data_IF_810998895206
#
_entry.id   IF_810998895206
#
_cell.length_a   1.000
_cell.length_b   1.000
_cell.length_c   1.000
_cell.angle_alpha   90.00
_cell.angle_beta   90.00
_cell.angle_gamma   90.00
#
_symmetry.space_group_name_H-M   'P 1'
#
loop_
_entity.id
_entity.type
_entity.pdbx_description
1 polymer ?
#
# COMPACT_ATOMS: atom_id res chain seq x y z
N UNK A 1 4.66 -32.51 -45.01
CA UNK A 1 4.19 -31.60 -44.44
C UNK A 1 2.83 -32.57 -43.10
N UNK A 2 3.68 -32.36 -41.88
CA UNK A 2 3.04 -32.17 -40.85
C UNK A 2 3.06 -31.51 -39.85
N UNK A 3 2.12 -30.78 -39.05
CA UNK A 3 1.30 -29.36 -38.54
C UNK A 3 1.75 -30.58 -36.96
N UNK A 4 2.42 -30.07 -36.30
CA UNK A 4 2.28 -30.21 -34.94
C UNK A 4 1.61 -28.71 -34.13
N UNK A 5 0.51 -29.01 -33.81
CA UNK A 5 -0.66 -28.08 -33.24
C UNK A 5 -0.57 -27.71 -32.13
N UNK A 6 0.29 -26.53 -31.19
CA UNK A 6 -0.46 -25.61 -30.26
C UNK A 6 0.55 -26.18 -29.01
N UNK A 7 1.04 -25.42 -28.72
CA UNK A 7 1.97 -24.70 -27.75
C UNK A 7 1.61 -23.55 -27.13
N UNK A 8 0.23 -23.95 -26.18
CA UNK A 8 -0.36 -22.63 -26.25
C UNK A 8 0.10 -22.27 -25.00
N UNK A 9 1.31 -21.08 -24.62
CA UNK A 9 1.74 -20.98 -23.63
C UNK A 9 1.04 -20.31 -23.06
N UNK A 10 0.77 -20.72 -21.39
CA UNK A 10 0.06 -20.12 -20.63
C UNK A 10 0.37 -19.03 -20.45
N UNK A 11 0.50 -17.59 -20.65
CA UNK A 11 0.89 -16.46 -20.35
C UNK A 11 -0.45 -16.06 -19.00
N UNK A 12 0.25 -16.53 -17.68
CA UNK A 12 -0.47 -15.98 -16.71
C UNK A 12 -0.18 -14.72 -16.81
N UNK A 13 -0.80 -13.44 -16.53
CA UNK A 13 -1.24 -12.52 -16.57
C UNK A 13 -1.02 -12.23 -14.86
N UNK A 14 0.82 -11.77 -14.78
CA UNK A 14 1.26 -11.52 -13.82
C UNK A 14 0.35 -10.02 -13.45
N UNK A 15 -0.53 -10.27 -12.88
CA UNK A 15 -1.25 -9.54 -12.26
C UNK A 15 -0.54 -7.91 -11.24
N UNK A 16 0.25 -7.58 -11.75
CA UNK A 16 1.10 -6.37 -11.22
C UNK A 16 0.40 -4.96 -10.49
N UNK A 17 0.86 -5.24 -9.06
CA UNK A 17 0.13 -4.05 -8.44
C UNK A 17 1.14 -3.05 -8.29
N UNK A 18 0.93 -2.34 -9.55
CA UNK A 18 1.83 -1.00 -9.97
C UNK A 18 0.93 0.15 -9.20
N UNK A 19 1.31 1.18 -9.05
CA UNK A 19 1.15 2.59 -8.46
C UNK A 19 1.81 3.77 -9.38
N UNK A 20 1.35 4.57 -8.79
CA UNK A 20 1.51 6.14 -9.43
C UNK A 20 1.70 6.95 -8.09
N UNK A 21 3.22 7.51 -7.32
CA UNK A 21 3.71 8.14 -6.32
C UNK A 21 3.35 10.10 -7.01
N UNK A 22 2.38 10.15 -6.70
CA UNK A 22 1.46 11.35 -6.97
C UNK A 22 2.60 12.31 -6.16
N UNK A 23 2.20 12.73 -5.05
CA UNK A 23 3.04 13.57 -3.75
C UNK A 23 3.21 12.92 -2.99
N UNK A 24 5.03 13.38 -2.69
CA UNK A 24 5.66 14.32 -3.48
C UNK A 24 6.27 13.24 -5.20
N UNK A 25 6.16 14.33 -5.89
CA UNK A 25 6.36 13.83 -7.11
C UNK A 25 7.52 12.79 -6.85
N UNK A 26 7.11 11.81 -8.22
CA UNK A 26 7.98 10.83 -8.49
C UNK A 26 9.40 11.40 -9.48
N UNK A 27 10.83 10.35 -9.28
CA UNK A 27 11.73 10.99 -9.89
C UNK A 27 11.09 11.31 -11.52
N UNK A 28 10.50 10.17 -12.26
CA UNK A 28 10.48 10.15 -13.49
C UNK A 28 9.11 9.33 -13.56
N UNK A 29 8.68 8.84 -15.08
CA UNK A 29 7.28 8.12 -14.90
C UNK A 29 8.14 6.70 -14.78
N UNK A 30 7.25 5.99 -14.03
CA UNK A 30 7.91 4.65 -13.76
C UNK A 30 7.70 3.92 -15.13
N UNK A 31 6.60 3.85 -15.74
CA UNK A 31 6.41 3.08 -17.13
C UNK A 31 7.09 3.58 -18.15
N UNK A 32 7.94 4.68 -18.43
CA UNK A 32 8.68 4.39 -19.46
C UNK A 32 10.12 4.09 -19.64
N UNK A 33 10.26 3.55 -20.54
CA UNK A 33 11.15 2.68 -20.97
C UNK A 33 12.77 3.41 -20.90
N UNK A 34 14.32 2.67 -20.40
CA UNK A 34 13.91 1.72 -19.83
C UNK A 34 13.71 1.80 -17.85
N UNK A 35 12.57 2.87 -17.55
CA UNK A 35 12.64 2.80 -16.28
C UNK A 35 11.76 1.50 -16.16
N UNK A 36 10.96 1.20 -14.85
CA UNK A 36 10.71 -0.05 -14.51
C UNK A 36 10.32 0.10 -12.82
N UNK A 37 9.08 -0.42 -12.60
CA UNK A 37 8.96 -0.28 -11.10
C UNK A 37 9.36 -1.69 -10.52
N UNK A 38 9.87 -2.67 -11.16
CA UNK A 38 10.58 -3.99 -10.65
C UNK A 38 12.08 -3.62 -10.39
N UNK A 39 12.60 -2.41 -11.00
CA UNK A 39 14.02 -1.65 -10.73
C UNK A 39 14.16 -0.93 -9.41
N UNK A 40 14.57 -1.70 -8.27
CA UNK A 40 15.35 -1.39 -7.49
C UNK A 40 16.15 -0.50 -7.31
N UNK A 41 16.22 0.72 -6.49
CA UNK A 41 15.51 0.98 -5.22
C UNK A 41 13.97 2.36 -6.01
N UNK A 42 14.49 2.88 -7.05
CA UNK A 42 13.46 3.90 -7.54
C UNK A 42 13.40 4.17 -9.17
N UNK A 43 13.19 3.05 -9.54
CA UNK A 43 12.65 1.93 -11.20
C UNK A 43 13.48 2.75 -11.92
N UNK A 44 15.35 2.97 -11.42
CA UNK A 44 16.03 2.95 -12.26
C UNK A 44 16.63 4.19 -12.99
N UNK A 45 15.64 5.44 -12.25
CA UNK A 45 15.89 6.74 -12.17
C UNK A 45 17.06 6.90 -10.82
N UNK A 46 18.38 7.98 -10.86
CA UNK A 46 18.93 8.41 -10.29
C UNK A 46 18.30 9.83 -9.69
N UNK A 47 18.96 10.26 -8.20
CA UNK A 47 18.62 11.14 -7.94
C UNK A 47 18.82 12.44 -8.68
N UNK A 48 17.60 13.70 -8.60
CA UNK A 48 17.39 14.83 -9.39
C UNK A 48 17.28 15.91 -8.22
N UNK A 49 17.69 17.19 -9.11
CA UNK A 49 17.87 18.51 -8.40
C UNK A 49 16.53 19.13 -8.38
N UNK A 50 15.95 18.79 -9.14
CA UNK A 50 13.70 18.77 -8.87
C UNK A 50 13.54 18.38 -7.84
N UNK A 51 13.33 18.95 -6.85
CA UNK A 51 13.06 18.44 -5.02
C UNK A 51 11.73 18.91 -4.55
N UNK A 52 11.07 17.90 -4.22
CA UNK A 52 9.95 18.21 -3.98
C UNK A 52 10.31 18.84 -2.04
N UNK A 53 10.05 20.07 -2.16
CA UNK A 53 9.77 20.91 -0.79
C UNK A 53 9.01 20.32 0.90
N UNK A 54 9.62 19.91 1.65
CA UNK A 54 8.84 18.90 2.38
C UNK A 54 8.88 18.86 3.88
N UNK A 55 8.32 18.70 4.90
CA UNK A 55 8.13 19.40 6.50
C UNK A 55 9.03 18.22 7.10
N UNK A 56 10.21 18.99 7.65
CA UNK A 56 11.33 18.03 8.58
C UNK A 56 10.41 17.38 9.54
N UNK A 57 9.13 16.98 9.83
CA UNK A 57 8.63 16.45 11.18
C UNK A 57 8.01 15.36 10.23
N UNK A 58 7.72 15.56 8.60
CA UNK A 58 7.01 14.74 8.42
C UNK A 58 5.14 15.57 7.29
N UNK A 59 5.37 15.08 6.08
CA UNK A 59 4.54 15.72 5.34
C UNK A 59 3.49 14.90 4.56
N UNK A 60 2.68 14.70 3.91
CA UNK A 60 1.78 14.50 2.85
C UNK A 60 2.72 13.34 2.06
N UNK A 61 1.82 12.41 2.01
CA UNK A 61 1.68 11.50 0.85
C UNK A 61 0.44 11.29 0.02
N UNK A 62 0.45 11.09 -1.42
CA UNK A 62 -0.28 11.17 -2.36
C UNK A 62 0.22 9.82 -2.95
N UNK A 63 -0.62 8.65 -3.13
CA UNK A 63 -0.08 7.10 -4.10
C UNK A 63 -2.04 6.99 -4.76
N UNK A 64 -1.35 6.80 -5.95
CA UNK A 64 -2.44 5.95 -6.82
C UNK A 64 -2.42 4.52 -7.15
N UNK A 65 -3.34 3.94 -6.32
CA UNK A 65 -3.29 2.44 -6.96
C UNK A 65 -3.81 1.88 -8.06
N UNK A 66 -3.40 0.64 -8.38
CA UNK A 66 -3.90 0.24 -9.82
C UNK A 66 -3.98 -1.31 -9.10
N UNK A 67 -4.19 -1.57 -7.45
CA UNK A 67 -4.47 -2.93 -8.19
C UNK A 67 -5.25 -3.16 -6.90
N UNK A 68 -6.31 -4.30 -6.49
CA UNK A 68 -6.87 -4.92 -5.74
C UNK A 68 -6.45 -4.80 -4.30
N UNK A 69 -5.26 -5.05 -4.09
CA UNK A 69 -4.75 -5.40 -2.77
C UNK A 69 -3.15 -4.80 -2.81
N UNK A 70 -2.52 -4.23 -2.12
CA UNK A 70 -1.05 -4.54 -1.58
C UNK A 70 -0.88 -3.81 -0.33
N UNK A 71 0.75 -4.52 0.24
CA UNK A 71 0.91 -3.82 1.22
C UNK A 71 2.28 -2.99 0.90
N UNK A 72 2.09 -1.71 1.44
CA UNK A 72 2.34 -0.69 1.45
C UNK A 72 3.81 0.01 2.76
N UNK A 73 5.05 -0.24 2.34
CA UNK A 73 6.19 0.42 3.14
C UNK A 73 6.65 2.16 2.64
N UNK A 74 6.75 2.84 3.78
CA UNK A 74 7.33 4.34 3.46
C UNK A 74 8.53 4.89 4.04
N UNK A 75 9.91 4.82 3.47
CA UNK A 75 10.72 4.88 3.89
C UNK A 75 11.54 6.18 3.64
N UNK A 76 12.54 6.30 4.13
CA UNK A 76 12.77 7.94 3.87
C UNK A 76 14.91 7.36 3.64
N UNK A 77 15.65 7.81 2.82
CA UNK A 77 16.91 8.30 2.81
C UNK A 77 17.47 9.59 2.84
N UNK A 78 18.49 10.08 3.57
CA UNK A 78 19.17 10.96 3.80
C UNK A 78 20.45 11.47 2.64
N UNK A 79 20.69 12.75 2.24
CA UNK A 79 21.73 12.90 1.84
C UNK A 79 20.97 13.45 0.00
N UNK A 80 22.02 13.71 -0.91
CA UNK A 80 21.48 14.22 -2.44
C UNK A 80 21.54 12.46 -2.93
N UNK A 81 22.46 11.84 -3.09
CA UNK A 81 22.35 10.78 -3.75
C UNK A 81 21.88 9.70 -2.75
N UNK A 82 21.10 9.35 -2.30
CA UNK A 82 21.10 7.59 -1.33
C UNK A 82 20.50 7.20 -2.34
N UNK A 83 20.84 5.87 -1.71
CA UNK A 83 20.11 4.58 -2.23
C UNK A 83 19.92 3.77 -0.78
N UNK A 84 19.95 4.23 0.75
CA UNK A 84 19.96 3.26 1.33
C UNK A 84 18.79 4.16 1.99
N UNK A 85 17.50 3.59 2.11
CA UNK A 85 16.51 4.44 2.84
C UNK A 85 16.04 3.37 4.28
N UNK A 86 16.52 3.48 5.12
CA UNK A 86 16.83 3.20 6.34
C UNK A 86 16.07 3.79 7.67
N UNK A 87 15.23 5.06 7.57
CA UNK A 87 14.55 5.83 8.29
C UNK A 87 13.08 5.40 7.51
N UNK A 88 11.75 4.30 8.55
CA UNK A 88 10.91 3.99 7.89
C UNK A 88 9.60 4.94 8.62
N UNK A 89 9.20 5.40 7.67
CA UNK A 89 7.93 6.54 8.21
C UNK A 89 6.71 5.82 8.76
N UNK A 90 5.79 6.45 9.71
CA UNK A 90 5.01 5.63 10.22
C UNK A 90 3.70 6.60 10.28
N UNK A 91 2.39 6.17 10.27
CA UNK A 91 1.48 7.55 10.37
C UNK A 91 1.41 8.20 12.01
N UNK A 92 1.11 9.01 11.93
CA UNK A 92 0.77 10.01 12.90
C UNK A 92 0.17 9.18 13.64
N UNK A 93 0.94 8.74 15.25
CA UNK A 93 -0.09 8.10 16.40
C UNK A 93 -0.06 6.73 16.54
N UNK A 94 0.12 6.16 15.47
CA UNK A 94 0.46 4.87 15.49
C UNK A 94 1.95 4.11 15.02
N UNK A 95 1.57 2.74 15.10
CA UNK A 95 2.95 1.80 15.24
C UNK A 95 3.47 1.43 13.55
N UNK A 96 4.39 0.19 14.16
CA UNK A 96 4.91 -0.03 12.85
C UNK A 96 4.16 -0.49 11.14
N UNK A 97 5.12 -0.46 10.39
CA UNK A 97 4.68 -0.83 8.78
C UNK A 97 4.48 -1.73 8.49
N UNK A 98 4.11 -2.25 7.62
CA UNK A 98 3.45 -1.90 6.46
C UNK A 98 1.68 -1.68 6.82
N UNK A 99 1.39 -0.90 5.80
CA UNK A 99 0.24 -0.59 5.38
C UNK A 99 -0.46 -1.78 4.62
N UNK A 100 -2.09 -1.82 4.62
CA UNK A 100 -2.68 -2.91 3.79
C UNK A 100 -3.32 -1.80 3.20
N UNK A 101 -3.53 -1.86 2.15
CA UNK A 101 -3.78 -0.75 0.71
C UNK A 101 -5.27 -2.08 0.20
N UNK A 102 -6.16 -1.81 0.06
CA UNK A 102 -7.54 -2.10 -0.81
C UNK A 102 -8.31 -1.44 -1.48
N UNK A 103 -8.03 -2.22 -3.18
CA UNK A 103 -9.12 -0.88 -3.53
C UNK A 103 -7.94 -0.72 -4.83
N UNK A 104 -9.14 0.25 -6.21
CA UNK A 104 -7.75 1.22 -6.62
C UNK A 104 -8.28 2.81 -6.86
N UNK A 105 -7.35 3.10 -6.78
CA UNK A 105 -7.23 4.40 -6.71
C UNK A 105 -6.71 5.57 -6.04
N UNK A 106 -7.10 6.41 -5.91
CA UNK A 106 -5.95 7.61 -5.20
C UNK A 106 -6.06 7.41 -3.22
N UNK A 107 -5.22 7.17 -2.93
CA UNK A 107 -5.20 7.61 -1.34
C UNK A 107 -4.00 8.68 -1.32
N UNK A 108 -4.85 9.44 -0.42
CA UNK A 108 -3.81 10.89 0.35
C UNK A 108 -3.45 10.39 1.53
N UNK A 109 -2.44 10.26 1.98
CA UNK A 109 -2.30 10.41 3.83
C UNK A 109 -1.37 12.05 3.90
N UNK A 110 -2.52 12.41 4.49
CA UNK A 110 -2.44 14.08 4.96
C UNK A 110 -0.89 14.35 5.84
N UNK A 111 -0.42 13.52 6.73
CA UNK A 111 0.70 13.13 7.09
C UNK A 111 1.65 11.82 7.64
N UNK A 112 2.37 11.55 6.86
CA UNK A 112 3.64 10.32 7.35
C UNK A 112 4.87 11.30 8.20
N UNK A 113 4.64 10.33 9.63
CA UNK A 113 5.53 11.10 10.14
C UNK A 113 6.99 10.70 10.47
N UNK A 114 8.08 11.36 10.31
CA UNK A 114 9.34 11.24 10.60
C UNK A 114 9.57 10.78 12.00
N UNK A 115 10.25 9.82 12.10
CA UNK A 115 10.46 9.62 13.57
C UNK A 115 11.58 10.39 14.39
N UNK A 116 11.50 10.83 15.80
CA UNK A 116 11.90 11.83 16.49
C UNK A 116 13.97 11.15 16.46
N UNK A 117 15.39 12.17 16.07
CA UNK A 117 16.58 11.69 15.81
C UNK A 117 16.61 11.20 14.99
N UNK A 118 16.25 10.75 13.68
CA UNK A 118 16.04 10.54 12.17
C UNK A 118 17.43 11.03 11.48
N UNK A 119 18.05 12.37 12.31
CA UNK A 119 18.77 13.23 11.62
C UNK A 119 18.50 14.15 10.42
N UNK A 120 16.69 14.49 10.46
CA UNK A 120 16.47 14.89 9.42
C UNK A 120 16.47 16.62 9.57
N UNK A 121 16.90 17.93 9.05
CA UNK A 121 17.32 18.73 9.23
C UNK A 121 16.96 20.11 8.09
N UNK A 122 16.20 20.87 8.17
CA UNK A 122 15.77 22.16 7.71
C UNK A 122 17.18 22.81 6.46
N UNK A 123 16.60 22.80 5.60
CA UNK A 123 18.02 22.96 4.15
C UNK A 123 18.90 21.40 3.81
N UNK A 124 17.96 20.42 4.22
CA UNK A 124 19.08 19.55 4.05
C UNK A 124 18.11 18.32 3.26
N UNK A 125 18.73 17.35 2.77
CA UNK A 125 18.27 16.63 1.69
C UNK A 125 17.77 15.50 1.95
N UNK A 126 17.11 14.67 1.06
CA UNK A 126 16.70 13.17 1.01
C UNK A 126 15.93 12.50 -0.34
N UNK A 127 15.21 11.25 -0.16
CA UNK A 127 14.60 10.41 -0.85
C UNK A 127 13.70 10.00 -0.26
N UNK A 128 12.40 9.98 -0.20
CA UNK A 128 11.44 9.16 0.19
C UNK A 128 11.35 7.57 -0.56
N UNK A 129 11.31 6.56 -0.28
CA UNK A 129 10.57 5.93 -0.94
C UNK A 129 9.44 5.07 -0.98
N UNK A 130 8.29 4.61 -1.41
CA UNK A 130 7.23 3.93 -1.60
C UNK A 130 7.67 2.49 -1.92
N UNK A 131 7.31 1.27 -1.39
CA UNK A 131 7.57 0.19 -1.61
C UNK A 131 5.93 -0.73 -1.47
N UNK A 132 5.39 -1.09 -2.94
CA UNK A 132 4.69 -2.01 -2.76
C UNK A 132 4.68 -3.49 -2.76
N UNK A 133 3.96 -4.51 -2.25
CA UNK A 133 3.94 -5.90 -2.19
C UNK A 133 2.89 -6.31 -2.37
N UNK A 134 2.58 -7.11 -3.88
CA UNK A 134 1.37 -7.56 -4.05
C UNK A 134 0.84 -8.71 -3.72
N UNK A 135 -0.16 -9.60 -3.90
CA UNK A 135 -0.86 -10.32 -3.72
C UNK A 135 0.56 -12.17 -3.75
N UNK A 136 1.23 -11.70 -5.06
CA UNK A 136 2.04 -12.96 -5.74
C UNK A 136 3.57 -12.37 -5.15
N UNK A 137 3.77 -11.62 -3.95
CA UNK A 137 4.95 -11.54 -3.66
C UNK A 137 5.90 -10.50 -3.98
N UNK A 138 5.70 -10.30 -5.54
CA UNK A 138 6.58 -9.16 -5.87
C UNK A 138 6.71 -7.89 -5.67
N UNK A 139 7.52 -7.07 -5.27
CA UNK A 139 7.97 -5.89 -4.67
C UNK A 139 7.88 -4.62 -6.32
N UNK A 140 6.97 -3.83 -5.84
CA UNK A 140 7.25 -2.81 -7.02
C UNK A 140 8.18 -1.08 -5.97
N UNK A 141 8.64 -0.38 -6.44
CA UNK A 141 9.15 0.84 -6.01
C UNK A 141 9.00 1.68 -6.94
N UNK A 142 9.39 2.85 -5.98
CA UNK A 142 9.04 4.11 -6.18
C UNK A 142 9.94 5.20 -5.54
N UNK A 143 10.25 6.40 -6.01
CA UNK A 143 10.77 7.48 -5.04
C UNK A 143 10.64 8.91 -5.73
N UNK A 144 10.41 9.77 -4.52
CA UNK A 144 10.51 10.90 -4.42
C UNK A 144 12.01 12.01 -3.84
N UNK A 145 12.16 13.04 -4.50
CA UNK A 145 13.53 13.79 -3.91
C UNK A 145 13.07 14.78 -3.30
N UNK A 146 13.43 14.68 -1.77
CA UNK A 146 12.83 16.09 -0.78
C UNK A 146 14.02 17.15 -0.69
N UNK A 147 13.51 18.18 -0.50
CA UNK A 147 14.43 19.25 0.67
C UNK A 147 13.49 19.42 1.81
N UNK A 148 13.99 19.40 2.77
CA UNK A 148 13.29 19.71 3.54
C UNK A 148 13.08 20.83 4.41
N UNK A 149 12.26 21.48 5.07
CA UNK A 149 11.73 22.51 5.28
C UNK A 149 10.69 22.73 6.74
N UNK A 150 11.07 23.34 7.93
CA UNK A 150 10.33 23.68 8.81
C UNK A 150 9.59 24.56 8.66
N UNK A 151 9.51 25.03 7.04
CA UNK A 151 8.11 25.95 6.92
C UNK A 151 6.99 24.85 5.95
N UNK A 152 7.88 24.29 5.71
CA UNK A 152 6.99 23.37 4.33
C UNK A 152 5.77 23.29 5.08
N UNK A 153 4.72 23.37 3.97
CA UNK A 153 3.07 23.23 4.58
C UNK A 153 2.28 21.85 3.71
N UNK A 154 1.67 21.25 4.84
CA UNK A 154 1.00 19.85 4.29
C UNK A 154 -0.11 20.55 3.60
N UNK A 155 -0.34 19.03 2.53
CA UNK A 155 -2.14 19.06 1.75
C UNK A 155 -2.54 19.37 2.86
N UNK A 156 -3.98 19.83 2.48
CA UNK A 156 -4.99 19.76 3.35
C UNK A 156 -5.83 18.61 2.56
N UNK A 157 -6.73 17.90 4.09
CA UNK A 157 -6.70 16.82 3.66
C UNK A 157 -8.83 16.92 2.41
N UNK A 158 -8.70 16.45 1.89
CA UNK A 158 -10.13 16.98 1.28
C UNK A 158 -10.04 18.08 0.06
N UNK A 159 -8.72 18.81 -0.08
CA UNK A 159 -8.43 19.66 -1.24
C UNK A 159 -7.09 19.37 -1.90
N UNK A 160 -7.50 20.01 -3.03
CA UNK A 160 -6.38 20.55 -3.78
C UNK A 160 -5.81 18.52 -4.69
N UNK A 161 -4.51 18.08 -4.11
CA UNK A 161 -3.82 16.55 -4.79
C UNK A 161 -4.19 16.01 -3.68
N UNK A 162 -4.90 16.44 -2.29
CA UNK A 162 -4.83 15.64 -1.48
C UNK A 162 -6.46 15.15 -1.13
N UNK A 163 -7.16 14.34 -2.47
CA UNK A 163 -8.07 13.60 -1.90
C UNK A 163 -8.05 12.11 -2.33
N UNK A 164 -8.73 11.82 -1.23
CA UNK A 164 -9.05 9.68 -1.66
C UNK A 164 -10.33 9.54 -2.71
N UNK A 165 -10.18 8.66 -2.97
CA UNK A 165 -10.74 8.75 -4.36
C UNK A 165 -12.02 7.11 -3.11
N UNK A 166 -12.99 6.95 -4.03
CA UNK A 166 -13.92 6.27 -2.96
C UNK A 166 -13.83 4.94 -3.70
N UNK A 167 -13.89 3.67 -3.04
CA UNK A 167 -13.72 2.34 -3.04
C UNK A 167 -12.07 1.72 -2.76
N UNK A 168 -10.97 2.88 -2.18
CA UNK A 168 -9.80 2.49 -1.61
C UNK A 168 -9.83 2.97 -0.35
N UNK A 169 -9.02 1.80 0.30
CA UNK A 169 -9.00 2.33 1.61
C UNK A 169 -7.35 1.63 2.22
N UNK A 170 -6.87 2.61 2.75
CA UNK A 170 -5.43 1.88 3.49
C UNK A 170 -5.50 1.91 4.96
N UNK A 171 -5.13 1.02 5.79
CA UNK A 171 -5.42 0.47 6.84
C UNK A 171 -3.99 -0.15 7.42
N UNK A 172 -3.53 0.28 9.19
CA UNK A 172 -2.13 0.02 9.45
C UNK A 172 -2.30 -1.50 10.04
N UNK A 173 -1.45 -2.45 9.45
CA UNK A 173 -1.27 -3.86 10.11
C UNK A 173 -0.88 -3.60 11.27
N UNK A 174 -1.73 -4.51 12.37
CA UNK A 174 -1.33 -4.21 13.69
C UNK A 174 -0.85 -5.56 13.96
N UNK A 175 0.41 -5.48 14.86
CA UNK A 175 1.00 -6.65 15.91
C UNK A 175 0.04 -7.41 16.51
N UNK A 176 -0.16 -8.45 16.45
CA UNK A 176 -1.71 -9.13 17.13
C UNK A 176 -0.71 -9.57 18.45
N UNK A 177 -0.78 -9.06 19.28
CA UNK A 177 -0.20 -9.13 20.71
C UNK A 177 -1.21 -9.99 21.56
N UNK A 178 -1.30 -11.01 22.36
CA UNK A 178 -1.89 -11.92 22.72
C UNK A 178 -3.33 -11.67 22.41
N UNK A 179 -3.68 -11.91 21.22
CA UNK A 179 -5.09 -12.16 20.88
C UNK A 179 -6.03 -10.63 20.38
N UNK A 180 -5.73 -9.60 21.01
CA UNK A 180 -6.16 -8.27 21.06
C UNK A 180 -5.50 -7.32 19.94
N UNK A 181 -6.39 -7.21 18.84
CA UNK A 181 -6.02 -6.36 17.65
C UNK A 181 -6.57 -4.70 17.94
N UNK A 182 -5.47 -3.99 18.83
CA UNK A 182 -5.27 -2.87 18.38
C UNK A 182 -5.67 -1.58 17.07
N UNK A 183 -5.97 -1.38 16.21
CA UNK A 183 -6.45 -1.38 14.91
C UNK A 183 -6.63 0.38 15.09
N UNK A 184 -5.89 1.36 15.18
CA UNK A 184 -6.41 2.53 14.53
C UNK A 184 -6.84 2.62 13.26
N UNK A 185 -8.27 2.65 12.84
CA UNK A 185 -8.89 2.92 11.26
C UNK A 185 -8.40 4.36 11.25
N UNK A 186 -7.89 4.66 9.92
CA UNK A 186 -7.85 5.96 9.32
C UNK A 186 -8.81 6.04 8.46
N UNK A 187 -10.49 6.48 9.13
CA UNK A 187 -11.34 6.43 7.99
C UNK A 187 -12.35 7.87 8.24
N UNK A 188 -12.66 8.60 7.09
CA UNK A 188 -14.02 9.56 6.36
C UNK A 188 -14.67 10.13 7.81
N UNK A 189 -14.19 11.53 7.76
CA UNK A 189 -15.49 12.38 8.00
C UNK A 189 -15.88 12.89 7.05
N UNK A 190 -17.44 12.42 7.19
CA UNK A 190 -18.81 12.49 6.78
C UNK A 190 -19.26 13.22 7.34
N UNK A 191 -19.45 14.69 7.05
CA UNK A 191 -20.19 15.90 7.40
C UNK A 191 -21.70 15.55 6.94
N UNK A 192 -22.65 15.14 8.11
CA UNK A 192 -23.72 15.17 7.61
C UNK A 192 -24.94 15.98 9.24
N UNK A 193 -25.29 16.60 8.29
CA UNK A 193 -26.41 17.86 9.45
C UNK A 193 -27.22 17.20 10.30
N UNK A 194 -27.42 17.77 11.52
CA UNK A 194 -28.54 17.15 12.43
C UNK A 194 -29.84 18.02 11.94
N UNK A 195 -30.65 16.91 11.94
CA UNK A 195 -32.09 16.95 12.11
C UNK A 195 -32.77 15.99 13.53
N UNK A 196 -33.32 16.81 14.55
CA UNK A 196 -33.89 16.26 15.70
C UNK A 196 -34.65 15.74 15.57
N UNK A 197 -35.12 14.77 15.68
CA UNK A 197 -36.58 13.98 16.32
C UNK A 197 -36.19 12.93 17.71
N UNK A 198 -36.88 13.06 18.57
CA UNK A 198 -36.77 12.78 20.30
C UNK A 198 -37.21 11.48 20.43
N UNK A 199 -36.67 11.24 21.47
CA UNK A 199 -37.70 10.20 22.89
C UNK A 199 -37.70 8.75 22.36
N UNK A 200 -37.91 7.55 23.09
CA UNK A 200 -38.60 6.45 23.36
C UNK A 200 -38.03 5.91 23.79
N UNK A 201 -37.54 5.60 25.38
CA UNK A 201 -36.91 4.18 26.45
C UNK A 201 -37.88 3.06 26.50
N UNK A 202 -38.43 1.69 26.25
CA UNK A 202 -38.54 0.89 27.19
C UNK A 202 -38.25 -0.50 27.06
N UNK A 203 -36.72 -0.91 27.98
CA UNK A 203 -37.49 -2.36 28.30
C UNK A 203 -37.21 -3.90 27.49
N UNK A 204 -36.47 -4.39 27.44
CA UNK A 204 -36.51 -6.11 27.44
C UNK A 204 -37.41 -7.27 27.32
N UNK A 205 -38.12 -8.21 26.67
CA UNK A 205 -37.73 -9.18 26.66
C UNK A 205 -37.80 -10.19 25.57
N UNK A 206 -36.58 -11.30 26.21
CA UNK A 206 -37.49 -12.86 25.27
C UNK A 206 -36.76 -13.66 24.05
N UNK A 207 -36.24 -14.43 23.89
CA UNK A 207 -35.92 -15.58 23.25
C UNK A 207 -36.27 -15.53 21.71
N UNK A 208 -35.33 -15.86 21.37
CA UNK A 208 -35.40 -17.19 20.20
C UNK A 208 -34.15 -16.77 19.61
N UNK A 209 -33.30 -17.99 19.10
CA UNK A 209 -32.36 -18.64 18.31
C UNK A 209 -32.31 -18.84 17.15
N UNK A 210 -32.09 -17.99 16.36
CA UNK A 210 -32.45 -18.46 14.59
C UNK A 210 -30.88 -19.43 14.22
N UNK A 211 -30.96 -20.65 14.29
CA UNK A 211 -30.44 -21.96 13.81
C UNK A 211 -30.26 -21.92 12.34
N UNK A 212 -29.77 -21.30 11.35
CA UNK A 212 -29.08 -20.71 10.05
C UNK A 212 -28.25 -22.57 9.41
N UNK A 213 -29.11 -22.27 8.61
CA UNK A 213 -28.05 -24.08 8.01
C UNK A 213 -27.30 -23.98 7.11
N UNK A 214 -26.16 -24.31 7.17
CA UNK A 214 -25.19 -24.17 5.95
C UNK A 214 -24.99 -25.49 5.38
N UNK A 215 -25.55 -25.45 4.06
CA UNK A 215 -25.03 -26.63 3.46
C UNK A 215 -23.72 -27.04 2.68
N UNK A 216 -23.11 -27.90 3.11
CA UNK A 216 -21.97 -28.35 2.84
C UNK A 216 -21.91 -28.58 1.58
N UNK A 217 -20.82 -27.77 0.17
CA UNK A 217 -20.45 -28.70 -0.79
C UNK A 217 -19.31 -28.86 -0.64
N UNK A 218 -19.32 -30.46 -0.92
CA UNK A 218 -18.10 -30.83 -0.67
C UNK A 218 -16.98 -31.04 -1.91
N UNK A 219 -16.07 -30.18 -2.17
CA UNK A 219 -15.15 -30.54 -3.46
C UNK A 219 -14.53 -31.68 -3.14
N UNK A 220 -14.35 -32.32 -4.05
CA UNK A 220 -13.83 -33.95 -4.10
C UNK A 220 -12.56 -33.71 -4.65
N UNK A 221 -11.38 -34.08 -3.82
CA UNK A 221 -9.97 -34.04 -4.15
C UNK A 221 -9.65 -35.65 -5.00
N UNK A 222 -9.23 -35.21 -6.13
CA UNK A 222 -8.99 -36.68 -7.29
C UNK A 222 -7.38 -36.78 -6.70
N UNK A 223 -7.18 -37.82 -6.27
CA UNK A 223 -5.84 -37.74 -6.04
C UNK A 223 -5.11 -38.74 -7.30
N UNK A 224 -4.58 -37.87 -8.01
CA UNK A 224 -3.61 -38.28 -9.38
C UNK A 224 -2.31 -38.94 -8.82
N UNK A 225 -2.47 -40.63 -8.31
CA UNK A 225 -1.52 -41.68 -8.27
C UNK A 225 -0.43 -41.18 -9.56
N UNK A 226 0.38 -40.79 -9.52
CA UNK A 226 1.89 -41.30 -10.15
C UNK A 226 2.31 -42.48 -10.10
N UNK A 227 1.91 -43.58 -10.97
CA UNK A 227 2.50 -44.66 -10.74
C UNK A 227 4.32 -44.38 -11.87
N UNK A 228 5.40 -44.29 -10.39
CA UNK A 228 6.34 -44.46 -11.26
C UNK A 228 7.16 -46.13 -11.28
N UNK A 229 7.10 -45.96 -13.41
CA UNK A 229 7.49 -47.28 -14.02
C UNK A 229 8.96 -47.10 -13.61
N UNK A 230 9.53 -48.61 -12.76
CA UNK A 230 10.97 -49.35 -12.95
C UNK A 230 10.97 -49.86 -14.09
N UNK A 231 12.35 -49.27 -14.15
CA UNK A 231 13.71 -49.52 -15.45
C UNK A 231 14.60 -50.65 -15.21
N UNK A 232 14.09 -52.00 -14.69
CA UNK A 232 15.24 -53.31 -14.84
C UNK A 232 16.01 -53.33 -16.23
N UNK A 233 17.21 -53.08 -15.86
CA UNK A 233 17.94 -53.29 -17.01
C UNK A 233 18.06 -54.82 -17.40
N UNK A 234 18.47 -54.77 -19.48
CA UNK A 234 19.58 -55.67 -19.96
C UNK A 234 20.25 -54.76 -21.17
#
# INVERSE_FOLDING_TARGET
>A
MVFIPALLIFFASLAAAHFDLVYPHSRGDPFAAPASEYIYPCTGYNATNNRTVWPTTGGSLVVHFHHTFTYVWINLGLGNQTTAFTISLMPEGAGVLPYNETGNGTICLPKVTIPAGSGVVDGGNGSLQVITVGDGGTALYNCADLTFSSSASLLTAGQGDCVNSTGVSMRLLSQQTNGTSAVPSIAQSTSTSSASASAGSATSAGEKAVQLSSSYFSVGIASIFMALGAVSGL
#
